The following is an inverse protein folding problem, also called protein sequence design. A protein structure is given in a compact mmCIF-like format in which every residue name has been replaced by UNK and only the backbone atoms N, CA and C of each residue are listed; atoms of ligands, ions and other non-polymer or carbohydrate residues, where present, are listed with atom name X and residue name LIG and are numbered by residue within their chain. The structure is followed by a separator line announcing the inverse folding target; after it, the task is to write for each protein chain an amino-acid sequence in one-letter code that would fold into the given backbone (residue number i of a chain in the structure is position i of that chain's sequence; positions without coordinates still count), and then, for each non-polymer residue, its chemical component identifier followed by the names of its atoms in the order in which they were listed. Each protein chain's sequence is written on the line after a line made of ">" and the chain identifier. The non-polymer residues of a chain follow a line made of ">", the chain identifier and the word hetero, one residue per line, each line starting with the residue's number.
data_IF_415917162035
#
_entry.id   IF_415917162035
#
_cell.length_a   1.000
_cell.length_b   1.000
_cell.length_c   1.000
_cell.angle_alpha   90.00
_cell.angle_beta   90.00
_cell.angle_gamma   90.00
#
_symmetry.space_group_name_H-M   'P 1'
#
loop_
_entity.id
_entity.type
_entity.pdbx_description
1 polymer ?
#
# COMPACT_ATOMS: atom_id res chain seq x y z
N UNK A 1 -18.75 35.46 -32.58
CA UNK A 1 -17.79 34.23 -32.65
C UNK A 1 -18.43 33.71 -31.78
N UNK A 2 -19.14 32.88 -31.72
CA UNK A 2 -19.53 31.69 -30.80
C UNK A 2 -18.61 30.83 -30.02
N UNK A 3 -18.16 31.28 -29.07
CA UNK A 3 -17.54 30.28 -28.27
C UNK A 3 -18.24 28.98 -27.67
N UNK A 4 -18.42 27.89 -28.86
CA UNK A 4 -18.45 26.58 -28.79
C UNK A 4 -17.19 25.87 -27.98
N UNK A 5 -17.26 26.74 -26.89
CA UNK A 5 -16.23 26.10 -25.67
C UNK A 5 -17.54 24.33 -25.41
N UNK A 6 -17.26 23.19 -26.20
CA UNK A 6 -17.85 21.91 -25.61
C UNK A 6 -17.20 22.17 -24.39
N UNK A 7 -18.14 22.33 -23.02
CA UNK A 7 -18.00 21.93 -22.04
C UNK A 7 -18.00 20.01 -21.95
N UNK A 8 -16.50 19.99 -21.77
CA UNK A 8 -16.70 18.06 -21.70
C UNK A 8 -17.32 17.80 -20.53
N UNK A 9 -18.75 17.36 -20.88
CA UNK A 9 -19.11 16.72 -20.00
C UNK A 9 -18.25 15.83 -18.32
N UNK A 10 -18.52 15.60 -17.60
CA UNK A 10 -17.46 15.36 -16.51
C UNK A 10 -17.53 14.12 -16.68
N UNK A 11 -16.63 13.28 -17.83
CA UNK A 11 -16.74 12.15 -17.72
C UNK A 11 -16.90 11.48 -16.23
N UNK A 12 -17.78 11.02 -15.95
CA UNK A 12 -17.87 9.86 -14.90
C UNK A 12 -17.07 8.61 -15.06
N UNK A 13 -15.83 9.08 -14.76
CA UNK A 13 -15.02 8.43 -14.59
C UNK A 13 -15.30 7.22 -13.59
N UNK A 14 -15.64 6.46 -13.82
CA UNK A 14 -15.37 5.05 -13.17
C UNK A 14 -14.03 4.59 -13.67
N UNK A 15 -12.86 5.27 -13.33
CA UNK A 15 -11.60 5.24 -13.62
C UNK A 15 -11.33 4.31 -12.04
N UNK A 16 -10.87 3.14 -13.01
CA UNK A 16 -10.48 2.00 -12.46
C UNK A 16 -9.49 2.33 -11.03
N UNK A 17 -8.55 3.05 -11.73
CA UNK A 17 -7.34 4.01 -10.52
C UNK A 17 -8.04 4.60 -9.33
N UNK A 18 -9.36 5.10 -9.74
CA UNK A 18 -9.84 6.44 -8.65
C UNK A 18 -10.82 5.50 -7.76
N UNK A 19 -10.95 4.54 -7.66
CA UNK A 19 -11.81 3.44 -6.41
C UNK A 19 -11.04 3.88 -5.45
N UNK A 20 -11.92 4.54 -4.17
CA UNK A 20 -11.51 4.60 -2.74
C UNK A 20 -11.07 3.49 -1.72
N UNK A 21 -11.73 2.10 -2.33
CA UNK A 21 -11.29 0.82 -1.80
C UNK A 21 -9.50 0.67 -2.14
N UNK A 22 -9.18 1.25 -3.15
CA UNK A 22 -7.63 0.58 -3.59
C UNK A 22 -6.81 1.74 -2.58
N UNK A 23 -7.29 3.10 -2.45
CA UNK A 23 -6.54 4.11 -1.21
C UNK A 23 -6.24 3.58 -0.37
N UNK A 24 -7.83 2.74 0.33
CA UNK A 24 -7.86 2.41 2.03
C UNK A 24 -6.82 1.14 1.70
N UNK A 25 -7.16 0.40 0.75
CA UNK A 25 -6.19 -0.88 0.70
C UNK A 25 -4.59 -0.45 0.59
N UNK A 26 -4.47 -0.45 -0.10
CA UNK A 26 -2.73 0.91 -0.33
C UNK A 26 -2.58 1.28 1.11
N UNK A 27 -3.35 2.68 1.98
CA UNK A 27 -3.00 2.50 2.73
C UNK A 27 -2.52 1.71 4.38
N UNK A 28 -3.74 0.64 4.21
CA UNK A 28 -3.29 -0.44 5.14
C UNK A 28 -1.95 -0.98 4.48
N UNK A 29 -1.81 -1.15 3.45
CA UNK A 29 -0.39 -1.90 3.32
C UNK A 29 0.52 -1.27 3.51
N UNK A 30 0.82 0.19 3.29
CA UNK A 30 1.77 0.90 4.01
C UNK A 30 1.76 1.46 5.25
N UNK A 31 0.82 1.23 6.33
CA UNK A 31 1.16 1.18 7.69
C UNK A 31 1.49 -0.44 8.22
N UNK A 32 1.61 -1.69 7.48
CA UNK A 32 1.41 -2.55 7.60
C UNK A 32 3.51 -2.86 7.53
N UNK A 33 3.89 -1.61 6.16
CA UNK A 33 5.03 -1.73 6.12
C UNK A 33 6.15 -1.18 7.02
N UNK A 34 5.41 0.23 7.18
CA UNK A 34 5.83 1.33 8.65
C UNK A 34 6.11 0.43 9.85
N UNK A 35 5.36 -0.32 10.30
CA UNK A 35 5.03 -1.14 10.94
C UNK A 35 6.46 -2.29 11.46
N UNK A 36 6.70 -2.47 9.93
CA UNK A 36 7.64 -3.71 10.15
C UNK A 36 9.04 -3.34 10.27
N UNK A 37 9.05 -1.68 9.57
CA UNK A 37 10.46 -0.82 9.80
C UNK A 37 10.46 -0.97 11.15
N UNK A 38 9.99 -0.50 11.76
CA UNK A 38 9.82 0.21 13.64
C UNK A 38 10.31 -0.87 14.18
N UNK A 39 9.41 -1.87 14.24
CA UNK A 39 9.51 -3.18 14.40
C UNK A 39 10.72 -3.89 14.68
N UNK A 40 11.61 -3.88 13.21
CA UNK A 40 13.04 -4.32 13.37
C UNK A 40 13.83 -3.34 14.41
N UNK A 41 13.42 -2.48 14.52
CA UNK A 41 14.51 -1.34 15.49
C UNK A 41 14.30 -1.56 16.95
N UNK A 42 13.33 -2.28 17.43
CA UNK A 42 12.56 -2.65 19.01
C UNK A 42 13.85 -2.88 19.79
N UNK A 43 14.38 -3.68 19.39
CA UNK A 43 15.71 -4.57 20.33
C UNK A 43 16.85 -3.51 20.54
N UNK A 44 17.15 -2.40 19.86
CA UNK A 44 18.33 -1.18 19.39
C UNK A 44 17.77 -0.31 20.52
N UNK A 45 16.49 -0.20 20.59
CA UNK A 45 16.08 0.66 21.67
C UNK A 45 15.69 0.33 22.97
N UNK A 46 14.78 -1.00 23.15
CA UNK A 46 15.15 -2.10 24.49
C UNK A 46 16.21 -2.59 24.40
N UNK A 47 16.83 -2.59 25.70
CA UNK A 47 18.52 -3.29 25.72
C UNK A 47 17.93 -4.76 26.00
N UNK A 48 17.07 -4.69 27.23
CA UNK A 48 16.55 -6.25 27.50
C UNK A 48 16.00 -6.99 26.63
N UNK A 49 15.77 -6.52 25.83
CA UNK A 49 15.32 -7.38 24.16
C UNK A 49 15.92 -7.62 23.41
N UNK A 50 17.62 -7.67 22.95
CA UNK A 50 18.72 -7.35 22.34
C UNK A 50 18.68 -9.40 21.81
N UNK A 51 18.21 -10.35 23.00
CA UNK A 51 19.05 -11.38 22.48
C UNK A 51 17.41 -12.28 21.60
N UNK A 52 15.97 -11.21 21.22
CA UNK A 52 15.66 -11.59 20.71
C UNK A 52 15.37 -10.88 19.27
N UNK A 53 16.50 -10.56 19.09
CA UNK A 53 17.15 -9.66 17.85
C UNK A 53 16.30 -10.37 16.28
N UNK A 54 16.59 -11.88 16.55
CA UNK A 54 16.23 -12.69 15.44
C UNK A 54 14.71 -12.56 15.13
N UNK A 55 14.33 -12.85 15.84
CA UNK A 55 12.48 -12.76 16.41
C UNK A 55 11.95 -11.77 16.16
N UNK A 56 12.49 -10.01 16.33
CA UNK A 56 12.07 -9.24 15.22
C UNK A 56 12.20 -8.54 13.57
N UNK A 57 13.58 -9.30 13.91
CA UNK A 57 13.91 -9.10 12.25
C UNK A 57 13.00 -9.77 11.66
N UNK A 58 12.72 -11.45 11.61
CA UNK A 58 12.03 -12.67 11.76
C UNK A 58 10.22 -11.83 11.28
N UNK A 59 9.65 -10.81 12.33
CA UNK A 59 8.53 -10.08 11.85
C UNK A 59 8.55 -9.32 11.28
N UNK A 60 9.30 -8.63 11.54
CA UNK A 60 9.63 -7.14 10.56
C UNK A 60 9.63 -7.32 9.05
N UNK A 61 10.44 -8.76 8.72
CA UNK A 61 10.53 -9.32 7.06
C UNK A 61 9.31 -9.90 6.71
N UNK A 62 8.46 -10.57 7.91
CA UNK A 62 6.65 -10.82 7.22
C UNK A 62 6.51 -9.94 7.05
N UNK A 63 6.00 -8.84 8.16
CA UNK A 63 5.40 -7.69 7.91
C UNK A 63 5.64 -6.95 6.03
N UNK A 64 6.88 -7.14 6.13
CA UNK A 64 7.37 -6.15 4.61
C UNK A 64 6.47 -7.15 3.32
N UNK A 65 6.87 -8.36 3.56
CA UNK A 65 6.68 -9.25 2.66
C UNK A 65 4.95 -9.15 2.09
N UNK A 66 4.23 -9.12 3.52
CA UNK A 66 2.80 -9.46 3.60
C UNK A 66 2.05 -7.83 2.77
N UNK A 67 3.21 -6.79 3.33
CA UNK A 67 2.70 -5.58 3.08
C UNK A 67 2.46 -5.01 1.86
N UNK A 68 3.90 -5.86 1.21
CA UNK A 68 4.23 -5.75 -0.45
C UNK A 68 3.61 -6.41 -1.61
N UNK A 69 3.34 -7.64 -0.82
CA UNK A 69 2.02 -8.53 -1.99
C UNK A 69 0.55 -7.93 -1.81
N UNK A 70 0.18 -7.09 -0.50
CA UNK A 70 -1.04 -6.56 -0.54
C UNK A 70 -1.15 -5.26 -1.57
N UNK A 71 0.17 -4.80 -1.95
CA UNK A 71 0.20 -3.36 -2.06
C UNK A 71 0.50 -3.66 -3.77
N UNK A 72 1.19 -4.95 -4.34
CA UNK A 72 1.34 -5.61 -5.44
C UNK A 72 0.23 -5.90 -6.58
N UNK A 73 -0.95 -6.54 -5.21
CA UNK A 73 -2.23 -6.66 -5.19
C UNK A 73 -3.23 -5.77 -6.18
N UNK A 74 -3.34 -4.62 -5.35
CA UNK A 74 -3.96 -3.69 -5.93
C UNK A 74 -3.69 -2.80 -7.12
N UNK A 75 -1.72 -2.46 -6.65
CA UNK A 75 -1.82 -2.08 -8.29
C UNK A 75 -1.84 -3.07 -9.98
N UNK A 76 -1.65 -4.46 -9.46
CA UNK A 76 -2.00 -5.02 -10.93
C UNK A 76 -3.54 -5.37 -10.97
N UNK A 77 -4.49 -4.74 -9.96
CA UNK A 77 -6.30 -4.94 -9.74
C UNK A 77 -6.70 -3.21 -10.56
N UNK A 78 -5.49 -2.11 -10.24
CA UNK A 78 -5.47 -0.99 -10.48
C UNK A 78 -5.19 -0.87 -12.14
N UNK A 79 -4.24 -1.93 -12.70
CA UNK A 79 -3.93 -1.87 -13.90
C UNK A 79 -4.65 -2.96 -14.77
N UNK A 80 -5.60 -3.74 -14.42
CA UNK A 80 -6.60 -4.72 -14.50
C UNK A 80 -5.95 -5.81 -15.03
N UNK A 81 -4.60 -6.44 -14.56
CA UNK A 81 -4.45 -7.41 -14.82
C UNK A 81 -5.22 -8.00 -14.18
N UNK A 82 -4.93 -9.67 -14.91
CA UNK A 82 -5.90 -11.14 -15.30
C UNK A 82 -7.57 -10.53 -14.98
N UNK A 83 -7.75 -9.40 -15.32
CA UNK A 83 -9.33 -9.26 -16.25
C UNK A 83 -9.40 -10.38 -17.68
N UNK A 84 -9.30 -11.05 -18.24
CA UNK A 84 -9.83 -11.87 -19.15
C UNK A 84 -11.83 -11.71 -19.78
#
# INVERSE_FOLDING_TARGET
>A
MENTAVERQPKKTDNNANQTHYYVTLTIAVAIGLFGVFVRFVPDVIPALDQLTFVFSLVANIAMIVATFIAFKVVFAILGFGKK
#
